data_IF_917105715758
#
_entry.id   IF_917105715758
#
_cell.length_a   1.000
_cell.length_b   1.000
_cell.length_c   1.000
_cell.angle_alpha   90.00
_cell.angle_beta   90.00
_cell.angle_gamma   90.00
#
_symmetry.space_group_name_H-M   'P 1'
#
loop_
_entity.id
_entity.type
_entity.pdbx_description
1 polymer ?
#
# COMPACT_ATOMS: atom_id res chain seq x y z
N UNK A 1 20.81 56.25 -37.53
CA UNK A 1 19.67 55.66 -38.61
C UNK A 1 19.72 54.96 -39.02
N UNK A 2 19.53 53.80 -38.09
CA UNK A 2 18.10 52.78 -38.08
C UNK A 2 18.07 52.04 -39.76
N UNK A 3 17.71 50.80 -40.06
CA UNK A 3 17.52 49.99 -39.11
C UNK A 3 18.15 48.37 -39.53
N UNK A 4 18.55 47.43 -39.00
CA UNK A 4 18.45 46.22 -39.43
C UNK A 4 17.13 45.77 -39.48
N UNK A 5 16.44 45.45 -40.47
CA UNK A 5 15.04 44.52 -40.70
C UNK A 5 15.46 43.35 -40.45
N UNK A 6 15.86 42.53 -39.44
CA UNK A 6 15.76 40.92 -39.01
C UNK A 6 14.04 40.97 -38.89
N UNK A 7 13.74 40.01 -40.28
CA UNK A 7 12.40 39.34 -40.00
C UNK A 7 12.73 38.44 -39.43
N UNK A 8 11.83 37.93 -38.30
CA UNK A 8 12.07 36.70 -37.48
C UNK A 8 11.79 35.79 -38.35
N UNK A 9 12.38 34.60 -38.67
CA UNK A 9 11.93 33.19 -39.63
C UNK A 9 10.86 33.04 -38.94
N UNK A 10 9.82 32.32 -40.09
CA UNK A 10 8.86 31.94 -39.29
C UNK A 10 9.14 30.56 -38.63
N UNK A 11 8.52 30.97 -37.26
CA UNK A 11 8.70 29.53 -36.05
C UNK A 11 8.02 28.71 -36.57
N UNK A 12 8.35 27.67 -36.62
CA UNK A 12 7.97 26.40 -37.35
C UNK A 12 7.39 25.51 -36.59
N UNK A 13 5.77 25.45 -36.37
CA UNK A 13 4.64 25.19 -35.47
C UNK A 13 4.90 23.01 -34.95
N UNK A 14 5.65 22.64 -35.79
CA UNK A 14 5.90 21.54 -35.30
C UNK A 14 7.46 21.03 -34.88
N UNK A 15 8.22 21.97 -34.63
CA UNK A 15 9.52 22.22 -34.15
C UNK A 15 8.89 21.64 -32.91
N UNK A 16 9.67 20.65 -32.14
CA UNK A 16 9.49 20.97 -30.63
C UNK A 16 9.86 22.38 -29.94
N UNK A 17 9.43 23.02 -29.48
CA UNK A 17 9.61 23.72 -28.75
C UNK A 17 10.28 23.21 -27.59
N UNK A 18 11.59 23.88 -27.95
CA UNK A 18 12.67 23.69 -26.50
C UNK A 18 11.86 24.43 -25.78
N UNK A 19 11.29 24.36 -25.01
CA UNK A 19 10.45 25.16 -23.48
C UNK A 19 12.22 25.28 -22.96
N UNK A 20 12.72 26.56 -22.84
CA UNK A 20 13.23 27.10 -22.36
C UNK A 20 13.69 26.34 -20.97
N UNK A 21 14.83 25.76 -20.97
CA UNK A 21 15.23 25.23 -18.91
C UNK A 21 15.25 26.84 -18.58
N UNK A 22 13.97 26.82 -18.58
CA UNK A 22 13.62 27.09 -16.69
C UNK A 22 13.93 25.82 -16.05
N UNK A 23 14.99 25.68 -15.55
CA UNK A 23 16.01 24.71 -14.53
C UNK A 23 14.60 24.44 -13.67
N UNK A 24 13.78 23.21 -14.18
CA UNK A 24 12.72 22.93 -13.19
C UNK A 24 13.13 23.53 -11.89
N UNK A 25 12.94 23.79 -10.93
CA UNK A 25 13.60 24.04 -9.62
C UNK A 25 13.36 22.76 -9.05
N UNK A 26 14.60 22.23 -8.99
CA UNK A 26 15.06 21.18 -8.27
C UNK A 26 14.91 21.52 -7.26
N UNK A 27 15.44 22.73 -6.53
CA UNK A 27 15.12 22.92 -5.07
C UNK A 27 13.76 23.07 -4.72
N UNK A 28 12.81 23.61 -5.22
CA UNK A 28 11.51 23.65 -5.14
C UNK A 28 10.62 22.01 -4.92
N UNK A 29 10.84 21.11 -6.12
CA UNK A 29 10.76 19.66 -6.55
C UNK A 29 11.03 19.24 -5.34
N UNK A 30 12.38 19.51 -4.17
CA UNK A 30 12.96 18.60 -2.99
C UNK A 30 12.04 19.31 -1.87
N UNK A 31 11.07 19.80 -1.82
CA UNK A 31 9.89 19.86 -0.46
C UNK A 31 8.85 19.19 -1.40
N UNK A 32 8.86 17.90 -0.19
CA UNK A 32 7.92 16.65 -0.24
C UNK A 32 6.60 17.49 0.00
N UNK A 33 5.35 17.37 -0.83
CA UNK A 33 4.39 18.39 -0.15
C UNK A 33 3.32 17.02 0.27
N UNK A 34 4.25 15.81 1.00
CA UNK A 34 3.64 14.91 2.05
C UNK A 34 4.57 14.84 2.44
N UNK A 35 4.40 14.86 4.26
CA UNK A 35 5.28 14.42 5.00
C UNK A 35 5.68 12.68 5.29
N UNK A 36 6.32 12.52 5.26
CA UNK A 36 7.20 11.11 5.46
C UNK A 36 6.07 10.75 6.74
N UNK A 37 6.05 11.60 7.92
CA UNK A 37 5.02 10.79 8.80
C UNK A 37 3.95 10.82 8.27
N UNK A 38 3.25 11.12 7.27
CA UNK A 38 1.56 10.71 6.82
C UNK A 38 1.48 9.83 5.74
N UNK A 39 3.22 9.21 5.16
CA UNK A 39 3.30 8.16 4.52
C UNK A 39 3.38 7.02 5.11
N UNK A 40 4.00 7.06 6.00
CA UNK A 40 4.18 5.96 7.24
C UNK A 40 2.66 5.62 7.51
N UNK A 41 2.15 6.45 8.75
CA UNK A 41 0.68 6.26 9.17
C UNK A 41 -0.31 6.03 7.98
N UNK A 42 -0.51 6.35 7.00
CA UNK A 42 -1.02 5.83 5.97
C UNK A 42 -1.26 4.25 5.22
N UNK A 43 0.47 3.99 5.13
CA UNK A 43 0.57 2.81 4.96
C UNK A 43 0.56 1.83 6.22
N UNK A 44 0.85 2.13 7.05
CA UNK A 44 0.53 1.02 8.18
C UNK A 44 -1.36 1.36 8.27
N UNK A 45 -1.86 1.93 8.46
CA UNK A 45 -3.20 1.73 8.38
C UNK A 45 -3.81 0.77 7.36
N UNK A 46 -3.12 1.57 5.90
CA UNK A 46 -3.98 -0.11 4.91
C UNK A 46 -3.04 -1.25 5.27
N UNK A 47 -2.71 -1.78 5.37
CA UNK A 47 -1.85 -2.95 5.67
C UNK A 47 -2.45 -3.58 6.87
N UNK A 48 -2.77 -2.57 8.13
CA UNK A 48 -3.96 -3.17 9.08
C UNK A 48 -4.97 -4.06 8.78
N UNK A 49 -5.60 -2.68 7.71
CA UNK A 49 -7.22 -2.92 7.33
C UNK A 49 -6.75 -4.09 6.38
N UNK A 50 -5.91 -4.48 5.71
CA UNK A 50 -6.03 -5.55 4.67
C UNK A 50 -5.93 -6.48 5.47
N UNK A 51 -4.53 -6.77 6.62
CA UNK A 51 -5.18 -7.75 7.83
C UNK A 51 -6.23 -8.44 8.31
N UNK A 52 -6.66 -6.92 8.71
CA UNK A 52 -8.39 -7.45 9.33
C UNK A 52 -9.19 -8.06 8.16
N UNK A 53 -9.22 -7.53 7.24
CA UNK A 53 -10.15 -8.08 5.95
C UNK A 53 -9.62 -9.68 5.34
N UNK A 54 -8.65 -9.85 5.28
CA UNK A 54 -8.06 -11.12 5.35
C UNK A 54 -8.44 -12.06 6.97
N UNK A 55 -8.24 -11.85 7.60
CA UNK A 55 -9.27 -12.26 8.86
C UNK A 55 -10.30 -12.59 8.96
N UNK A 56 -11.57 -11.73 8.11
CA UNK A 56 -12.61 -11.93 7.77
C UNK A 56 -13.19 -12.94 6.78
N UNK A 57 -11.72 -12.86 5.75
CA UNK A 57 -11.84 -13.84 4.66
C UNK A 57 -11.90 -15.48 5.40
N UNK A 58 -10.79 -15.23 6.16
CA UNK A 58 -10.59 -17.06 6.96
C UNK A 58 -11.36 -17.26 7.52
N UNK A 59 -12.32 -16.10 8.60
CA UNK A 59 -13.23 -16.73 9.57
C UNK A 59 -14.44 -17.19 8.71
N UNK A 60 -14.70 -16.32 7.53
CA UNK A 60 -15.91 -16.73 6.65
C UNK A 60 -15.76 -18.06 5.91
N UNK A 61 -14.47 -18.38 5.42
CA UNK A 61 -14.33 -19.83 5.20
C UNK A 61 -13.92 -20.74 6.24
N UNK A 62 -13.86 -20.66 7.17
CA UNK A 62 -13.85 -22.10 8.18
C UNK A 62 -15.57 -21.88 8.44
N UNK A 63 -16.23 -20.90 8.95
CA UNK A 63 -18.13 -21.02 9.10
C UNK A 63 -18.62 -21.39 7.76
N UNK A 64 -18.20 -21.22 6.48
CA UNK A 64 -18.07 -22.01 5.55
C UNK A 64 -18.11 -23.34 5.62
N UNK A 65 -17.25 -24.20 5.37
CA UNK A 65 -16.57 -25.63 5.53
C UNK A 65 -17.37 -26.10 6.83
N UNK A 66 -17.20 -25.40 8.10
CA UNK A 66 -18.28 -26.02 9.17
C UNK A 66 -19.37 -26.40 8.86
N UNK A 67 -20.16 -25.56 8.31
CA UNK A 67 -21.26 -25.29 7.86
C UNK A 67 -22.05 -26.50 6.88
N UNK A 68 -20.85 -26.92 5.73
CA UNK A 68 -20.91 -27.48 4.80
C UNK A 68 -20.86 -29.06 5.67
N UNK A 69 -19.96 -29.23 6.47
CA UNK A 69 -19.53 -30.16 7.52
C UNK A 69 -20.80 -30.44 7.93
N UNK A 70 -21.28 -29.63 8.60
CA UNK A 70 -22.85 -30.07 9.69
C UNK A 70 -23.72 -30.14 8.99
N UNK A 71 -24.38 -29.90 7.33
CA UNK A 71 -25.46 -29.99 6.55
C UNK A 71 -25.07 -31.57 6.16
N UNK A 72 -23.52 -32.23 6.09
CA UNK A 72 -23.13 -33.70 5.64
C UNK A 72 -23.29 -33.96 6.82
N UNK A 73 -23.96 -34.27 7.93
CA UNK A 73 -23.63 -34.39 9.62
C UNK A 73 -24.96 -34.66 9.84
N UNK A 74 -26.49 -35.42 9.61
CA UNK A 74 -27.47 -35.75 10.15
C UNK A 74 -27.51 -35.56 11.68
N UNK A 75 -27.63 -34.31 12.18
CA UNK A 75 -27.92 -34.01 13.36
C UNK A 75 -26.46 -33.46 14.45
N UNK A 76 -27.02 -32.16 14.64
CA UNK A 76 -25.96 -31.34 15.27
C UNK A 76 -26.61 -29.35 15.52
N UNK A 77 -27.04 -29.72 16.79
CA UNK A 77 -26.93 -28.31 17.08
C UNK A 77 -25.95 -27.83 17.46
N UNK A 78 -25.24 -26.91 16.14
CA UNK A 78 -23.63 -26.40 16.34
C UNK A 78 -23.73 -24.98 16.98
N UNK A 79 -22.57 -25.02 18.00
CA UNK A 79 -22.71 -23.44 18.74
C UNK A 79 -22.58 -21.95 17.51
N UNK A 80 -23.29 -21.91 17.52
CA UNK A 80 -24.13 -19.82 16.53
C UNK A 80 -22.81 -19.64 17.81
N UNK A 81 -22.99 -19.05 18.70
CA UNK A 81 -22.17 -18.51 19.42
C UNK A 81 -20.96 -18.53 19.58
N UNK A 82 -20.36 -19.67 19.67
CA UNK A 82 -18.80 -19.45 19.04
C UNK A 82 -18.52 -18.93 17.33
N UNK A 83 -19.42 -19.08 16.72
CA UNK A 83 -19.12 -19.02 15.10
C UNK A 83 -19.34 -17.83 15.62
N UNK A 84 -20.31 -17.14 15.74
CA UNK A 84 -19.97 -15.08 16.10
C UNK A 84 -19.33 -14.68 16.39
N UNK A 85 -18.23 -15.51 17.73
CA UNK A 85 -17.93 -14.87 18.65
C UNK A 85 -16.25 -14.73 17.68
N UNK A 86 -15.73 -16.06 16.88
CA UNK A 86 -15.04 -16.25 16.02
C UNK A 86 -15.20 -14.66 14.74
N UNK A 87 -16.25 -14.90 14.33
CA UNK A 87 -16.10 -13.73 13.49
C UNK A 87 -15.94 -12.32 13.77
N UNK A 88 -16.26 -12.09 15.09
CA UNK A 88 -15.97 -10.87 15.17
C UNK A 88 -14.04 -10.43 15.92
N UNK A 89 -14.06 -11.56 16.43
CA UNK A 89 -12.59 -11.56 17.22
C UNK A 89 -11.42 -12.33 15.50
N UNK A 90 -11.71 -12.45 14.55
CA UNK A 90 -10.94 -12.94 13.52
C UNK A 90 -10.36 -11.87 12.79
N UNK A 91 -11.34 -11.30 12.20
CA UNK A 91 -11.12 -9.43 11.97
C UNK A 91 -10.14 -8.32 12.94
N UNK A 92 -10.48 -8.84 14.41
CA UNK A 92 -10.07 -7.91 15.20
C UNK A 92 -8.16 -8.42 15.32
N UNK A 93 -8.08 -9.75 15.19
CA UNK A 93 -6.76 -10.58 15.62
C UNK A 93 -5.97 -10.19 14.30
N UNK A 94 -6.62 -10.53 13.15
CA UNK A 94 -6.46 -10.13 12.03
C UNK A 94 -5.64 -8.76 11.62
N UNK A 95 -6.28 -7.53 12.06
CA UNK A 95 -5.75 -6.44 12.20
C UNK A 95 -4.95 -5.85 12.82
N UNK A 96 -4.80 -6.60 14.35
CA UNK A 96 -3.92 -6.20 15.61
C UNK A 96 -2.19 -6.75 14.94
N UNK A 97 -2.47 -7.92 14.40
CA UNK A 97 -1.16 -8.64 13.92
C UNK A 97 -0.63 -8.16 13.24
N UNK A 98 -1.26 -7.87 11.73
CA UNK A 98 -0.79 -7.10 10.85
C UNK A 98 -0.42 -5.95 11.19
N UNK A 99 -0.83 -5.56 11.73
CA UNK A 99 -0.73 -3.32 12.29
C UNK A 99 0.45 -3.39 13.14
N UNK A 100 1.13 -4.59 13.71
CA UNK A 100 1.82 -4.73 14.57
C UNK A 100 3.26 -4.97 14.00
N UNK A 101 3.45 -6.02 12.97
CA UNK A 101 4.36 -6.06 11.86
C UNK A 101 4.50 -5.06 10.78
N UNK A 102 3.62 -4.26 10.39
CA UNK A 102 3.51 -3.35 9.28
C UNK A 102 4.16 -2.05 10.52
N UNK A 103 4.30 -1.97 11.31
CA UNK A 103 4.95 -0.45 12.50
C UNK A 103 6.17 -0.99 11.83
N UNK A 104 7.30 -2.44 11.72
CA UNK A 104 8.32 -2.71 11.64
C UNK A 104 8.57 -2.75 10.40
N UNK A 105 8.00 -3.27 9.54
CA UNK A 105 8.31 -3.36 8.13
C UNK A 105 7.74 -1.92 7.51
N UNK A 106 7.15 -1.38 7.83
CA UNK A 106 7.37 -0.05 6.71
C UNK A 106 7.79 0.72 7.62
N UNK A 107 8.57 0.96 8.24
CA UNK A 107 9.76 1.71 8.98
C UNK A 107 10.92 1.11 8.32
N UNK A 108 11.06 -0.34 8.12
CA UNK A 108 12.72 -0.49 7.39
C UNK A 108 12.33 -0.03 5.62
N UNK A 109 10.77 -0.54 5.26
CA UNK A 109 11.15 -0.14 3.95
C UNK A 109 10.85 1.57 3.42
N UNK A 110 10.44 2.57 4.29
CA UNK A 110 10.82 3.99 4.19
C UNK A 110 11.99 3.81 4.21
N UNK A 111 12.75 3.63 5.15
CA UNK A 111 14.46 4.03 5.77
C UNK A 111 14.76 3.35 4.30
N UNK A 112 14.83 1.99 3.84
CA UNK A 112 15.49 1.86 2.39
C UNK A 112 15.04 2.61 0.99
N UNK A 113 13.86 2.75 0.92
CA UNK A 113 13.39 3.67 0.08
C UNK A 113 14.02 5.09 0.00
N UNK A 114 14.19 5.61 1.62
CA UNK A 114 15.12 7.21 1.29
C UNK A 114 16.49 6.84 1.08
N UNK A 115 16.99 6.01 1.76
CA UNK A 115 18.50 5.76 1.67
C UNK A 115 18.55 5.39 0.15
N UNK A 116 17.74 5.09 -0.82
CA UNK A 116 18.08 4.76 -2.21
C UNK A 116 17.41 5.97 -3.01
N UNK A 117 16.55 6.87 -2.55
CA UNK A 117 15.44 7.98 -3.59
C UNK A 117 16.46 9.87 -2.66
N UNK A 118 17.79 9.53 -2.70
CA UNK A 118 18.60 10.78 -1.61
C UNK A 118 17.96 11.98 -3.05
N UNK A 119 17.01 12.77 -2.05
CA UNK A 119 16.66 14.29 -3.11
C UNK A 119 15.15 14.21 -3.58
N UNK A 120 14.75 13.17 -3.59
CA UNK A 120 13.56 12.95 -4.18
C UNK A 120 12.18 12.92 -3.22
N UNK A 121 11.37 14.26 -3.57
CA UNK A 121 10.13 13.89 -3.32
C UNK A 121 9.34 12.66 -3.07
N UNK A 122 8.13 13.08 -2.31
CA UNK A 122 7.11 11.29 -2.20
C UNK A 122 6.30 11.67 -3.93
N UNK A 123 6.23 10.34 -4.71
CA UNK A 123 5.84 10.13 -5.36
C UNK A 123 4.39 9.43 -5.63
N UNK A 124 2.92 9.86 -5.90
CA UNK A 124 2.31 8.79 -6.00
C UNK A 124 3.04 7.50 -6.29
N UNK A 125 4.06 7.51 -7.53
CA UNK A 125 3.90 5.83 -7.39
C UNK A 125 4.43 5.38 -6.84
N UNK A 126 6.07 6.01 -5.69
CA UNK A 126 6.80 5.41 -5.22
C UNK A 126 5.42 4.98 -3.64
N UNK A 127 4.43 5.98 -3.62
CA UNK A 127 3.99 5.75 -2.41
C UNK A 127 3.15 4.48 -2.49
N UNK A 128 2.60 4.60 -3.74
CA UNK A 128 1.93 2.74 -4.19
C UNK A 128 2.97 2.14 -4.62
N UNK A 129 4.16 1.86 -4.65
CA UNK A 129 5.08 1.01 -4.48
C UNK A 129 5.59 0.22 -3.12
N UNK A 130 5.23 1.34 -2.25
CA UNK A 130 5.92 1.77 -0.73
C UNK A 130 4.44 0.25 -0.13
N UNK A 131 3.24 0.91 -0.66
CA UNK A 131 1.92 0.13 0.19
C UNK A 131 2.18 -1.05 -0.44
N UNK A 132 2.71 -1.52 -1.92
CA UNK A 132 2.75 -3.07 -2.61
C UNK A 132 3.79 -3.52 -1.59
N UNK A 133 5.11 -3.33 -1.37
CA UNK A 133 6.14 -4.07 -0.68
C UNK A 133 5.44 -4.47 0.59
N UNK A 134 5.56 -2.91 1.46
CA UNK A 134 4.89 -3.50 3.30
C UNK A 134 3.59 -3.78 2.83
N UNK A 135 2.15 -4.71 1.89
CA UNK A 135 1.46 -5.47 1.96
C UNK A 135 1.96 -6.82 1.94
N UNK A 136 2.92 -6.80 0.69
CA UNK A 136 3.43 -8.35 0.57
C UNK A 136 4.58 -8.83 1.49
N UNK A 137 5.29 -7.55 2.17
CA UNK A 137 6.53 -8.42 3.15
C UNK A 137 5.74 -8.59 4.79
N UNK A 138 4.39 -7.70 4.66
CA UNK A 138 3.89 -7.88 6.16
C UNK A 138 2.90 -8.65 6.22
N UNK A 139 2.27 -9.19 5.29
CA UNK A 139 1.84 -10.41 5.46
C UNK A 139 2.42 -11.77 5.28
N UNK A 140 3.09 -11.88 4.31
CA UNK A 140 4.54 -12.88 4.31
C UNK A 140 5.28 -13.23 6.30
N UNK A 141 5.50 -12.11 6.39
CA UNK A 141 6.36 -12.27 7.69
C UNK A 141 5.23 -12.63 8.77
N UNK A 142 4.01 -12.10 8.72
CA UNK A 142 3.17 -11.83 9.89
C UNK A 142 3.05 -13.69 10.06
N UNK A 143 2.95 -14.04 8.82
CA UNK A 143 2.14 -15.86 8.85
C UNK A 143 3.66 -16.76 8.75
N UNK A 144 4.57 -16.13 8.66
CA UNK A 144 6.04 -17.06 8.18
C UNK A 144 6.43 -16.66 10.10
N UNK A 145 6.31 -15.90 10.77
CA UNK A 145 6.37 -16.38 12.26
C UNK A 145 5.49 -16.69 12.79
N UNK A 146 3.85 -16.63 12.62
CA UNK A 146 3.00 -17.65 13.09
C UNK A 146 3.22 -19.02 12.38
N UNK A 147 4.19 -19.44 11.52
CA UNK A 147 4.21 -20.89 11.23
C UNK A 147 5.69 -21.31 11.68
N UNK A 148 5.99 -20.68 12.89
CA UNK A 148 7.16 -21.03 13.63
C UNK A 148 8.62 -21.03 12.75
N UNK A 149 8.80 -19.96 12.12
CA UNK A 149 9.93 -19.83 11.33
C UNK A 149 10.10 -21.34 10.52
N UNK A 150 9.39 -22.20 10.39
CA UNK A 150 8.87 -22.98 9.31
C UNK A 150 8.93 -23.07 7.63
N UNK A 151 9.73 -23.83 6.78
CA UNK A 151 9.55 -24.20 5.42
C UNK A 151 7.98 -24.09 5.07
N UNK A 152 7.04 -24.60 6.08
CA UNK A 152 5.68 -25.06 5.89
C UNK A 152 4.77 -23.51 6.43
N UNK A 153 5.55 -23.27 6.99
CA UNK A 153 4.91 -21.64 7.40
C UNK A 153 5.72 -20.44 5.98
N UNK A 154 6.76 -20.39 5.57
CA UNK A 154 6.86 -19.44 4.31
C UNK A 154 6.12 -20.34 3.49
N UNK A 155 6.05 -21.36 2.83
CA UNK A 155 4.58 -21.17 1.86
C UNK A 155 3.25 -20.95 1.86
N UNK A 156 2.79 -21.02 3.29
CA UNK A 156 1.51 -20.86 3.45
C UNK A 156 1.61 -19.34 4.21
N UNK A 157 2.65 -18.73 4.17
CA UNK A 157 2.55 -17.19 4.12
C UNK A 157 3.03 -16.63 2.74
N UNK A 158 2.43 -17.09 1.27
CA UNK A 158 2.41 -16.60 0.60
C UNK A 158 1.25 -16.37 -0.18
N UNK A 159 -0.05 -17.12 0.34
CA UNK A 159 -1.66 -16.49 0.82
C UNK A 159 -1.57 -15.46 1.00
N UNK A 160 -1.48 -14.43 2.22
CA UNK A 160 -1.01 -13.10 3.10
C UNK A 160 -0.56 -12.49 2.23
N UNK A 161 0.18 -13.01 1.83
CA UNK A 161 1.70 -11.82 1.41
C UNK A 161 0.51 -11.22 -0.32
N UNK A 162 -0.07 -12.64 -0.90
CA UNK A 162 -0.53 -11.96 -2.32
C UNK A 162 -1.40 -11.01 -1.60
N UNK A 163 -2.41 -11.50 -1.06
CA UNK A 163 -3.51 -10.96 -0.32
C UNK A 163 -3.38 -9.63 -0.01
N UNK A 164 -2.16 -9.32 0.56
CA UNK A 164 -1.46 -8.08 1.09
C UNK A 164 -1.13 -6.76 -0.16
N UNK A 165 -0.53 -7.49 -0.73
CA UNK A 165 0.09 -6.87 -1.89
C UNK A 165 -1.25 -6.04 -3.08
N UNK A 166 -2.64 -6.87 -3.00
CA UNK A 166 -3.69 -6.49 -4.08
C UNK A 166 -4.35 -5.44 -2.88
N UNK A 167 -4.61 -5.98 -1.42
CA UNK A 167 -5.63 -5.41 -0.81
C UNK A 167 -4.82 -3.87 -0.11
N UNK A 168 -3.64 -4.04 0.23
CA UNK A 168 -2.98 -2.64 0.88
C UNK A 168 -3.37 -1.57 -0.13
N UNK A 169 -3.02 -1.67 -1.31
CA UNK A 169 -3.06 -0.53 -2.32
C UNK A 169 -4.08 0.00 -2.66
N UNK A 170 -5.42 -1.13 -2.88
CA UNK A 170 -6.69 -0.65 -2.85
C UNK A 170 -7.03 -0.05 -1.53
N UNK A 171 -6.83 -0.26 -0.48
CA UNK A 171 -6.89 0.78 0.70
C UNK A 171 -6.61 2.18 0.96
N UNK A 172 -4.72 2.32 -0.08
CA UNK A 172 -4.58 3.08 -0.07
C UNK A 172 -5.24 4.44 -1.20
N UNK A 173 -6.04 3.91 -2.00
CA UNK A 173 -6.55 4.59 -3.20
C UNK A 173 -7.06 6.30 -3.03
N UNK A 174 -7.54 6.22 -1.55
CA UNK A 174 -8.06 7.81 -1.05
C UNK A 174 -6.94 8.50 -0.61
N UNK A 175 -5.66 7.80 -0.10
CA UNK A 175 -4.71 8.52 0.04
C UNK A 175 -3.96 8.99 -1.17
N UNK A 176 -3.73 8.02 -1.64
CA UNK A 176 -2.93 8.42 -3.04
C UNK A 176 -3.97 9.82 -4.26
N UNK A 177 -4.80 9.58 -4.11
CA UNK A 177 -5.78 10.52 -4.82
C UNK A 177 -5.85 12.09 -3.84
N UNK A 178 -5.26 12.37 -2.71
CA UNK A 178 -5.47 13.48 -1.99
C UNK A 178 -3.65 13.56 -2.08
N UNK A 179 -2.99 12.52 -1.99
CA UNK A 179 -1.50 13.28 -2.23
C UNK A 179 -1.49 13.65 -4.26
N UNK A 180 -2.34 13.11 -4.76
CA UNK A 180 -2.13 13.87 -6.38
C UNK A 180 -2.54 15.37 -6.38
N UNK A 181 -3.63 15.17 -5.06
CA UNK A 181 -4.39 16.53 -5.43
C UNK A 181 -3.88 17.42 -4.78
N UNK A 182 -2.44 17.60 -4.44
CA UNK A 182 -1.97 18.36 -3.92
C UNK A 182 -0.65 18.64 -3.97
N UNK A 183 -0.23 17.64 -4.95
CA UNK A 183 0.87 18.13 -5.70
C UNK A 183 0.29 18.66 -7.37
N UNK A 184 -0.87 18.61 -7.46
CA UNK A 184 -1.62 19.59 -8.67
C UNK A 184 -1.88 21.03 -7.75
N UNK A 185 -1.27 20.88 -6.66
CA UNK A 185 -2.12 22.49 -6.00
C UNK A 185 -0.79 23.20 -5.87
N UNK A 186 0.41 22.37 -6.01
CA UNK A 186 1.61 22.94 -5.94
C UNK A 186 2.65 23.10 -7.16
N UNK A 187 2.22 23.07 -8.20
CA UNK A 187 2.67 23.53 -9.45
C UNK A 187 1.84 24.44 -10.05
#
# INVERSE_FOLDING_TARGET
MADSNENPLPLNPYAPTELSEEAVDFERAGRSVVSVTEVYWATVRAVALAGGTFGLVLVGLMVGVSLVSLASSRGGSGPVGMTMLFLVLGPVIGFIWAGLFALFVVGLLIAVFRYRAQGYGWTPESVRWLGVCSGLVTGWVSAFAMGAFSITGAMFGLVPALFGLVATPLWMRSFLGRVRSRIAKSV
#
